data_IF_759918584468
#
_entry.id   IF_759918584468
#
_cell.length_a   1.000
_cell.length_b   1.000
_cell.length_c   1.000
_cell.angle_alpha   90.00
_cell.angle_beta   90.00
_cell.angle_gamma   90.00
#
_symmetry.space_group_name_H-M   'P 1'
#
loop_
_entity.id
_entity.type
_entity.pdbx_description
1 polymer ?
#
# COMPACT_ATOMS: atom_id res chain seq x y z
N UNK A 1 -21.54 5.83 -19.78
CA UNK A 1 -20.65 4.86 -19.82
C UNK A 1 -19.40 5.29 -20.00
N UNK A 2 -18.89 4.10 -18.57
CA UNK A 2 -17.16 4.71 -18.18
C UNK A 2 -16.59 3.36 -18.64
N UNK A 3 -16.28 3.22 -19.72
CA UNK A 3 -15.39 2.70 -20.49
C UNK A 3 -13.29 2.48 -20.19
N UNK A 4 -13.09 1.65 -19.61
CA UNK A 4 -11.57 1.00 -19.09
C UNK A 4 -11.20 2.02 -17.72
N UNK A 5 -12.65 2.18 -17.12
CA UNK A 5 -12.52 2.50 -16.05
C UNK A 5 -11.06 2.50 -14.55
N UNK A 6 -10.67 0.97 -14.64
CA UNK A 6 -9.33 1.03 -14.61
C UNK A 6 -8.06 2.07 -14.43
N UNK A 7 -8.18 2.67 -15.88
CA UNK A 7 -7.08 3.69 -16.53
C UNK A 7 -7.47 5.24 -15.71
N UNK A 8 -8.85 5.61 -15.41
CA UNK A 8 -9.22 6.45 -15.53
C UNK A 8 -8.89 7.42 -13.75
N UNK A 9 -9.03 8.63 -13.46
CA UNK A 9 -8.78 8.88 -12.26
C UNK A 9 -9.80 8.40 -11.57
N UNK A 10 -9.11 8.53 -9.99
CA UNK A 10 -10.24 7.48 -9.24
C UNK A 10 -12.19 8.94 -8.62
N UNK A 11 -11.19 10.31 -8.45
CA UNK A 11 -11.84 11.58 -8.07
C UNK A 11 -12.91 11.51 -9.31
N UNK A 12 -12.86 11.60 -10.89
CA UNK A 12 -13.81 11.65 -11.29
C UNK A 12 -15.15 11.06 -11.67
N UNK A 13 -15.17 9.68 -10.68
CA UNK A 13 -16.49 9.18 -10.25
C UNK A 13 -17.24 10.11 -9.06
N UNK A 14 -16.27 10.06 -8.13
CA UNK A 14 -16.94 10.90 -6.69
C UNK A 14 -17.39 12.38 -7.40
N UNK A 15 -16.75 13.45 -7.71
CA UNK A 15 -16.31 15.02 -7.80
C UNK A 15 -17.52 14.91 -9.19
N UNK A 16 -17.17 14.25 -10.03
CA UNK A 16 -18.34 14.30 -11.50
C UNK A 16 -19.34 13.98 -11.79
N UNK A 17 -19.51 12.94 -11.36
CA UNK A 17 -20.54 11.55 -12.20
C UNK A 17 -21.40 11.93 -10.81
N UNK A 18 -20.99 11.54 -9.92
CA UNK A 18 -22.02 11.03 -8.24
C UNK A 18 -22.86 12.26 -8.60
N UNK A 19 -22.79 13.64 -8.66
CA UNK A 19 -23.57 14.94 -8.58
C UNK A 19 -24.20 15.56 -9.97
N UNK A 20 -23.62 14.63 -11.21
CA UNK A 20 -24.03 14.83 -12.24
C UNK A 20 -25.42 13.99 -12.22
N UNK A 21 -25.41 12.44 -11.93
CA UNK A 21 -26.40 12.15 -11.93
C UNK A 21 -27.36 12.14 -10.63
N UNK A 22 -26.83 12.31 -9.48
CA UNK A 22 -27.57 12.40 -8.89
C UNK A 22 -29.50 13.69 -9.24
N UNK A 23 -29.09 14.25 -9.89
CA UNK A 23 -29.96 15.62 -10.35
C UNK A 23 -31.24 14.87 -11.31
N UNK A 24 -30.97 13.44 -12.20
CA UNK A 24 -31.65 13.17 -13.15
C UNK A 24 -32.05 11.54 -12.99
N UNK A 25 -32.15 11.23 -11.65
CA UNK A 25 -32.00 9.91 -11.38
C UNK A 25 -31.16 8.57 -11.97
N UNK A 26 -30.19 9.21 -13.11
CA UNK A 26 -28.99 8.43 -13.61
C UNK A 26 -29.00 7.28 -13.05
N UNK A 27 -28.33 6.36 -14.00
CA UNK A 27 -27.18 5.46 -14.19
C UNK A 27 -26.07 5.36 -14.67
N UNK A 28 -25.01 4.27 -14.20
CA UNK A 28 -23.61 4.50 -15.00
C UNK A 28 -23.34 3.05 -15.35
N UNK A 29 -23.17 3.01 -16.32
CA UNK A 29 -21.83 1.49 -16.48
C UNK A 29 -20.40 1.63 -16.57
N UNK A 30 -20.54 0.81 -15.79
CA UNK A 30 -18.99 1.35 -16.00
C UNK A 30 -18.66 -0.63 -15.92
N UNK A 31 -17.08 -0.53 -17.09
CA UNK A 31 -16.40 -1.29 -17.67
C UNK A 31 -15.12 -1.47 -17.85
N UNK A 32 -14.15 -2.39 -18.18
CA UNK A 32 -13.07 -2.70 -18.15
C UNK A 32 -12.57 -3.57 -17.78
N UNK A 33 -10.66 -4.17 -17.94
CA UNK A 33 -10.54 -5.11 -17.39
C UNK A 33 -9.63 -4.75 -16.35
N UNK A 34 -9.19 -5.69 -15.65
CA UNK A 34 -8.66 -5.44 -14.41
C UNK A 34 -7.09 -5.10 -14.29
N UNK A 35 -6.40 -3.71 -13.59
CA UNK A 35 -5.78 -3.43 -13.64
C UNK A 35 -4.74 -3.13 -12.08
N UNK A 36 -4.73 -4.41 -11.16
CA UNK A 36 -4.66 -4.77 -10.07
C UNK A 36 -5.81 -4.14 -8.62
N UNK A 37 -4.94 -3.44 -7.49
CA UNK A 37 -6.43 -3.36 -6.70
C UNK A 37 -6.58 -2.16 -6.77
N UNK A 38 -6.94 -1.28 -7.89
CA UNK A 38 -7.25 0.39 -7.82
C UNK A 38 -9.29 0.76 -7.40
N UNK A 39 -9.19 1.78 -7.54
CA UNK A 39 -10.49 2.07 -7.94
C UNK A 39 -11.78 1.36 -8.40
N UNK A 40 -11.25 0.91 -9.50
CA UNK A 40 -12.23 -0.32 -9.97
C UNK A 40 -12.58 -1.75 -9.05
N UNK A 41 -11.36 -2.10 -8.70
CA UNK A 41 -11.53 -3.06 -7.93
C UNK A 41 -12.25 -2.84 -6.27
N UNK A 42 -12.32 -1.95 -6.10
CA UNK A 42 -13.07 -1.20 -4.47
C UNK A 42 -14.91 -0.86 -5.04
N UNK A 43 -14.90 -0.34 -6.40
CA UNK A 43 -15.99 -0.80 -6.92
C UNK A 43 -16.85 -1.68 -7.29
N UNK A 44 -16.21 -2.75 -7.64
CA UNK A 44 -16.59 -3.96 -7.80
C UNK A 44 -16.66 -4.59 -6.50
N UNK A 45 -15.74 -4.62 -5.46
CA UNK A 45 -16.06 -5.06 -4.28
C UNK A 45 -16.97 -4.63 -3.01
N UNK A 46 -17.59 -2.93 -3.83
CA UNK A 46 -18.64 -2.75 -3.12
C UNK A 46 -20.03 -3.16 -3.87
N UNK A 47 -19.92 -3.15 -5.08
CA UNK A 47 -21.53 -3.48 -6.05
C UNK A 47 -21.41 -4.84 -6.12
N UNK A 48 -20.63 -5.86 -5.39
CA UNK A 48 -20.46 -7.63 -4.94
C UNK A 48 -21.58 -7.13 -3.85
N UNK A 49 -21.79 -6.39 -2.51
CA UNK A 49 -22.38 -6.23 -1.85
C UNK A 49 -22.98 -5.78 -1.24
N UNK A 50 -23.63 -5.25 -2.81
CA UNK A 50 -25.15 -3.83 -2.61
C UNK A 50 -26.06 -4.72 -3.64
N UNK A 51 -27.21 -4.95 -3.78
CA UNK A 51 -28.68 -5.70 -4.60
C UNK A 51 -29.24 -4.01 -5.46
N UNK A 52 -28.72 -3.02 -5.40
CA UNK A 52 -29.08 -2.12 -6.06
C UNK A 52 -27.72 -2.09 -7.58
N UNK A 53 -27.03 -2.55 -7.32
CA UNK A 53 -25.68 -3.00 -8.39
C UNK A 53 -25.95 -4.09 -9.19
N UNK A 54 -25.90 -3.97 -10.65
CA UNK A 54 -25.99 -5.18 -11.70
C UNK A 54 -24.32 -5.03 -12.09
N UNK A 55 -24.01 -6.68 -11.41
CA UNK A 55 -22.31 -7.08 -11.49
C UNK A 55 -22.05 -8.63 -12.61
N UNK A 56 -21.25 -8.42 -13.45
CA UNK A 56 -20.89 -9.61 -14.43
C UNK A 56 -19.48 -9.52 -14.36
N UNK A 57 -18.79 -10.68 -14.60
CA UNK A 57 -17.78 -10.51 -14.75
C UNK A 57 -17.41 -11.84 -15.64
N UNK A 58 -16.80 -11.55 -17.08
CA UNK A 58 -16.70 -12.44 -18.21
C UNK A 58 -15.00 -12.76 -18.42
N UNK A 59 -14.46 -13.65 -18.05
CA UNK A 59 -13.57 -14.95 -18.68
C UNK A 59 -13.28 -15.17 -19.56
N UNK A 60 -12.11 -15.07 -20.05
CA UNK A 60 -12.23 -15.56 -21.81
C UNK A 60 -12.25 -17.01 -21.76
N UNK A 61 -11.81 -18.00 -20.73
CA UNK A 61 -11.98 -19.66 -20.64
C UNK A 61 -13.25 -19.98 -20.13
N UNK A 62 -14.46 -18.84 -19.72
CA UNK A 62 -15.35 -19.32 -19.16
C UNK A 62 -16.81 -18.86 -20.66
N UNK A 63 -16.13 -18.29 -21.49
CA UNK A 63 -16.98 -17.88 -22.43
C UNK A 63 -16.78 -18.31 -24.19
N UNK A 64 -17.30 -18.64 -24.52
CA UNK A 64 -17.18 -19.15 -26.35
C UNK A 64 -17.01 -17.98 -27.06
N UNK A 65 -17.20 -16.69 -26.44
CA UNK A 65 -17.03 -15.34 -27.13
C UNK A 65 -15.71 -15.73 -28.26
N UNK A 66 -14.46 -15.93 -27.71
CA UNK A 66 -13.42 -15.94 -28.53
C UNK A 66 -13.00 -17.78 -28.71
N UNK A 67 -12.47 -18.49 -29.87
CA UNK A 67 -12.40 -19.57 -30.49
C UNK A 67 -11.21 -19.98 -29.40
N UNK A 68 -11.15 -21.40 -29.07
CA UNK A 68 -9.95 -21.93 -28.25
C UNK A 68 -8.93 -21.70 -29.04
N UNK A 69 -8.28 -22.15 -30.06
CA UNK A 69 -7.08 -22.10 -31.04
C UNK A 69 -6.74 -20.12 -31.25
N UNK A 70 -7.78 -19.54 -31.25
CA UNK A 70 -7.33 -17.58 -30.67
C UNK A 70 -6.71 -17.66 -29.51
N UNK A 71 -7.34 -18.26 -28.56
CA UNK A 71 -7.30 -17.84 -27.23
C UNK A 71 -5.98 -17.96 -26.87
N UNK A 72 -5.43 -19.77 -27.63
CA UNK A 72 -4.29 -19.92 -27.20
C UNK A 72 -3.26 -19.08 -28.09
N UNK A 73 -3.57 -18.77 -29.26
CA UNK A 73 -2.46 -18.27 -29.87
C UNK A 73 -2.47 -16.77 -28.90
N UNK A 74 -3.66 -16.11 -28.50
CA UNK A 74 -2.96 -15.12 -27.49
C UNK A 74 -2.44 -14.91 -26.49
N UNK A 75 -2.49 -15.89 -25.82
CA UNK A 75 -1.28 -16.70 -24.62
C UNK A 75 -0.32 -16.45 -25.02
N UNK A 76 0.13 -17.20 -26.39
CA UNK A 76 1.94 -16.91 -26.85
C UNK A 76 2.61 -15.58 -26.48
N UNK A 77 1.70 -14.77 -27.04
CA UNK A 77 2.16 -13.79 -27.38
C UNK A 77 1.97 -12.62 -26.08
N UNK A 78 1.24 -13.25 -24.93
CA UNK A 78 1.04 -11.97 -23.84
C UNK A 78 1.84 -12.73 -22.63
N UNK A 79 2.49 -12.19 -21.33
CA UNK A 79 3.26 -12.74 -20.78
C UNK A 79 1.80 -13.02 -19.26
N UNK A 80 2.16 -13.99 -18.48
CA UNK A 80 0.98 -14.48 -17.76
C UNK A 80 0.41 -13.56 -17.14
N UNK A 81 1.23 -12.17 -16.58
CA UNK A 81 0.45 -10.87 -15.70
C UNK A 81 -0.60 -10.54 -17.16
N UNK A 82 -0.41 -10.19 -17.99
CA UNK A 82 -1.29 -10.25 -19.01
C UNK A 82 -2.73 -10.79 -19.19
N UNK A 83 -2.31 -12.19 -19.44
CA UNK A 83 -3.03 -12.97 -19.41
C UNK A 83 -3.89 -13.03 -18.13
N UNK A 84 -3.75 -13.15 -16.88
CA UNK A 84 -4.54 -13.11 -15.59
C UNK A 84 -5.34 -11.57 -15.96
N UNK A 85 -4.52 -10.40 -16.02
CA UNK A 85 -5.77 -9.09 -16.22
C UNK A 85 -6.47 -9.26 -17.43
N UNK A 86 -6.31 -9.28 -18.62
CA UNK A 86 -6.81 -9.32 -20.10
C UNK A 86 -7.84 -10.63 -20.45
N UNK A 87 -7.54 -11.83 -19.80
CA UNK A 87 -8.04 -12.87 -20.19
C UNK A 87 -8.81 -13.63 -19.38
N UNK A 88 -8.64 -13.71 -18.09
CA UNK A 88 -9.15 -13.72 -16.68
C UNK A 88 -9.73 -13.19 -15.42
N UNK A 89 -9.55 -11.91 -16.04
CA UNK A 89 -10.25 -10.99 -14.78
C UNK A 89 -9.62 -10.80 -13.72
N UNK A 90 -8.46 -10.98 -13.09
CA UNK A 90 -7.93 -11.29 -12.19
C UNK A 90 -7.63 -9.97 -11.63
N UNK A 91 -7.80 -9.60 -10.20
CA UNK A 91 -7.65 -7.99 -10.18
C UNK A 91 -6.22 -8.64 -9.08
N UNK A 92 -6.04 -9.41 -8.41
CA UNK A 92 -4.32 -9.57 -8.10
C UNK A 92 -3.31 -9.38 -8.84
N UNK A 93 -3.75 -9.40 -10.20
CA UNK A 93 -2.40 -9.40 -11.23
C UNK A 93 -1.55 -8.35 -11.40
N UNK A 94 -0.64 -8.37 -10.69
CA UNK A 94 0.28 -7.24 -10.30
C UNK A 94 0.51 -6.32 -11.54
N UNK A 95 0.40 -5.29 -12.09
CA UNK A 95 0.69 -4.79 -13.60
C UNK A 95 2.51 -4.44 -13.27
N UNK A 96 3.21 -4.65 -14.13
CA UNK A 96 4.25 -4.84 -14.76
C UNK A 96 5.64 -3.25 -14.19
N UNK A 97 4.74 -2.34 -13.49
CA UNK A 97 5.17 -1.52 -12.85
C UNK A 97 5.08 -1.36 -11.04
N UNK A 98 4.29 -2.44 -10.53
CA UNK A 98 4.64 -2.43 -8.81
C UNK A 98 6.09 -3.23 -8.34
N UNK A 99 6.39 -2.04 -7.75
CA UNK A 99 7.74 -2.75 -6.97
C UNK A 99 7.61 -3.99 -5.65
N UNK A 100 6.58 -4.25 -5.00
CA UNK A 100 5.91 -5.15 -4.11
C UNK A 100 4.88 -6.05 -4.64
N UNK A 101 4.62 -6.73 -5.13
CA UNK A 101 3.01 -7.02 -5.53
C UNK A 101 1.94 -7.62 -4.18
N UNK A 102 1.02 -7.14 -4.46
CA UNK A 102 0.04 -6.95 -3.09
C UNK A 102 -0.08 -8.74 -2.51
N UNK A 103 -0.17 -9.96 -3.51
CA UNK A 103 -0.11 -10.99 -2.32
C UNK A 103 1.13 -11.27 -1.46
N UNK A 104 2.53 -10.61 -2.16
CA UNK A 104 3.28 -10.20 -1.44
C UNK A 104 3.50 -10.09 0.20
N UNK A 105 2.75 -8.59 0.05
CA UNK A 105 2.28 -8.00 1.20
C UNK A 105 1.37 -8.36 2.09
N UNK A 106 0.42 -9.46 1.62
CA UNK A 106 -0.65 -9.78 1.77
C UNK A 106 -0.24 -11.22 3.16
N UNK A 107 0.64 -12.13 1.93
CA UNK A 107 1.77 -13.03 3.11
C UNK A 107 2.16 -12.61 3.80
N UNK A 108 3.13 -11.41 3.57
CA UNK A 108 4.03 -10.63 4.55
C UNK A 108 3.24 -10.60 6.22
N UNK A 109 2.00 -9.42 5.24
CA UNK A 109 1.23 -8.96 6.69
C UNK A 109 0.77 -10.04 7.72
N UNK A 110 -0.20 -11.18 7.09
CA UNK A 110 -0.80 -12.78 7.74
C UNK A 110 0.28 -13.40 8.27
N UNK A 111 1.78 -13.78 7.89
CA UNK A 111 3.04 -14.48 8.78
C UNK A 111 2.95 -13.66 9.92
N UNK A 112 2.55 -14.98 11.02
CA UNK A 112 2.84 -14.86 12.45
C UNK A 112 4.37 -15.47 12.46
N UNK A 113 5.34 -14.24 13.23
CA UNK A 113 6.51 -14.60 13.88
C UNK A 113 6.63 -14.55 15.04
N UNK A 114 7.38 -15.31 15.45
CA UNK A 114 7.63 -15.78 16.89
C UNK A 114 9.17 -14.66 17.67
N UNK A 115 9.06 -14.71 18.45
CA UNK A 115 9.51 -13.83 18.95
C UNK A 115 11.17 -15.26 19.64
N UNK A 116 11.10 -15.78 19.10
CA UNK A 116 12.11 -16.98 19.45
C UNK A 116 12.71 -16.98 17.76
N UNK A 117 11.86 -17.02 16.90
CA UNK A 117 12.43 -16.91 15.33
C UNK A 117 13.65 -15.52 14.87
N UNK A 118 13.09 -14.62 15.95
CA UNK A 118 14.05 -13.38 15.71
C UNK A 118 15.04 -12.99 16.95
N UNK A 119 15.05 -13.58 17.93
CA UNK A 119 15.67 -13.24 19.28
C UNK A 119 17.13 -13.05 18.68
N UNK A 120 18.35 -13.65 18.03
CA UNK A 120 19.39 -13.57 17.59
C UNK A 120 18.96 -12.24 16.50
N UNK A 121 18.31 -11.32 16.01
CA UNK A 121 17.89 -10.96 14.50
C UNK A 121 18.56 -9.77 15.08
N UNK A 122 18.96 -8.23 14.01
CA UNK A 122 19.47 -7.53 14.46
C UNK A 122 18.17 -6.31 14.92
N UNK A 123 17.87 -5.68 16.14
CA UNK A 123 16.46 -4.55 16.03
C UNK A 123 17.10 -3.55 15.33
N UNK A 124 16.59 -2.98 14.72
CA UNK A 124 16.11 -1.34 14.40
C UNK A 124 15.08 -0.56 14.76
N UNK A 125 15.29 0.40 14.89
CA UNK A 125 14.44 1.66 15.05
C UNK A 125 14.67 2.77 13.68
N UNK A 126 13.15 2.86 12.95
CA UNK A 126 12.95 3.91 12.05
C UNK A 126 12.31 4.87 12.38
N UNK A 127 13.21 6.09 12.19
CA UNK A 127 12.28 7.51 12.35
C UNK A 127 11.70 8.12 11.13
N UNK A 128 10.80 9.04 10.71
CA UNK A 128 10.30 9.38 10.18
C UNK A 128 10.10 10.98 10.52
N UNK A 129 10.52 11.89 10.41
CA UNK A 129 11.07 13.05 11.17
C UNK A 129 9.77 14.11 10.50
N UNK A 130 8.07 14.34 10.67
CA UNK A 130 7.63 15.13 10.24
C UNK A 130 8.10 16.69 10.53
N UNK A 131 7.56 17.47 9.95
CA UNK A 131 7.65 19.23 9.98
C UNK A 131 5.92 19.19 10.97
N UNK A 132 5.89 20.26 11.62
CA UNK A 132 5.10 21.15 11.98
C UNK A 132 3.37 21.13 10.30
N UNK A 133 2.40 20.34 11.09
CA UNK A 133 1.25 20.32 9.86
C UNK A 133 0.60 19.50 9.91
N UNK A 134 0.19 18.81 8.73
CA UNK A 134 -0.56 17.60 8.87
C UNK A 134 -0.15 16.07 8.80
N UNK A 135 0.87 16.48 8.29
CA UNK A 135 2.15 15.18 8.70
C UNK A 135 2.36 14.24 9.77
N UNK A 136 2.30 13.03 10.11
CA UNK A 136 2.83 12.14 11.48
C UNK A 136 4.42 11.88 11.33
N UNK A 137 4.88 12.41 12.51
CA UNK A 137 5.97 11.38 12.78
C UNK A 137 6.04 10.18 12.77
N UNK A 138 6.75 9.44 12.74
CA UNK A 138 6.63 7.66 12.95
C UNK A 138 7.84 7.24 12.42
N UNK A 139 7.47 6.13 14.34
CA UNK A 139 8.33 5.33 14.70
C UNK A 139 8.27 4.06 14.40
N UNK A 140 9.25 3.20 13.64
CA UNK A 140 9.23 1.92 13.48
C UNK A 140 9.80 1.22 13.87
N UNK A 141 9.95 -0.10 14.63
CA UNK A 141 10.50 -0.94 15.07
C UNK A 141 10.32 -2.56 14.44
N UNK A 142 11.56 -2.90 14.02
CA UNK A 142 11.76 -4.25 13.19
C UNK A 142 12.88 -4.82 14.15
N UNK A 143 12.87 -6.49 14.15
CA UNK A 143 13.45 -7.29 14.74
C UNK A 143 13.50 -7.91 13.56
N UNK A 144 14.77 -8.64 12.81
CA UNK A 144 15.08 -9.58 11.72
C UNK A 144 13.72 -9.37 10.58
N UNK A 145 12.76 -10.34 10.56
CA UNK A 145 11.72 -10.79 9.53
C UNK A 145 10.06 -9.58 10.47
N UNK A 146 10.30 -9.65 12.12
CA UNK A 146 9.26 -9.15 12.52
C UNK A 146 9.57 -7.70 12.32
N UNK A 147 7.94 -7.17 12.10
CA UNK A 147 7.83 -5.20 11.96
C UNK A 147 7.08 -5.28 12.64
N UNK A 148 7.29 -4.72 14.03
CA UNK A 148 6.31 -3.79 14.89
C UNK A 148 5.10 -2.83 14.74
N UNK A 149 3.86 -2.95 15.35
CA UNK A 149 3.25 -1.60 15.49
C UNK A 149 3.46 -0.41 14.97
N UNK A 150 3.73 0.48 14.26
CA UNK A 150 4.20 1.96 14.07
C UNK A 150 3.43 2.25 15.19
N UNK A 151 4.37 3.64 15.62
CA UNK A 151 4.04 4.70 16.55
C UNK A 151 3.91 5.80 15.64
N UNK A 152 2.58 6.62 16.04
CA UNK A 152 2.44 7.54 14.82
C UNK A 152 2.72 8.89 16.43
N UNK A 153 3.19 10.15 16.08
CA UNK A 153 3.64 11.29 16.74
C UNK A 153 3.01 12.11 15.87
N UNK A 154 2.14 13.07 16.35
CA UNK A 154 1.65 14.22 15.76
C UNK A 154 1.56 15.89 16.17
N UNK A 155 2.46 16.53 15.85
CA UNK A 155 2.13 18.10 16.49
C UNK A 155 3.38 18.30 16.89
N UNK A 156 4.38 17.45 17.20
CA UNK A 156 5.64 17.65 17.76
C UNK A 156 6.93 18.41 17.62
N UNK A 157 7.35 19.06 18.30
CA UNK A 157 8.48 20.21 17.59
C UNK A 157 9.64 18.62 18.26
N UNK A 158 10.76 19.04 17.17
CA UNK A 158 12.23 18.55 17.17
C UNK A 158 12.53 17.43 18.56
N UNK A 159 12.49 18.27 19.89
CA UNK A 159 12.85 18.38 21.27
C UNK A 159 11.86 17.21 21.41
N UNK A 160 10.51 17.52 21.11
CA UNK A 160 9.42 16.34 22.14
C UNK A 160 9.82 15.30 21.16
N UNK A 161 10.18 15.27 19.60
CA UNK A 161 10.26 13.66 19.02
C UNK A 161 11.79 13.06 19.61
N UNK A 162 12.86 13.67 19.52
CA UNK A 162 14.01 13.16 20.32
C UNK A 162 13.37 12.66 21.69
N UNK A 163 12.79 13.10 22.56
CA UNK A 163 12.32 12.83 23.57
C UNK A 163 11.96 11.52 23.81
N UNK A 164 10.78 11.67 22.83
CA UNK A 164 9.79 10.42 22.56
C UNK A 164 10.48 8.98 21.89
N UNK A 165 11.50 9.54 20.80
CA UNK A 165 12.42 8.35 20.31
C UNK A 165 13.53 7.63 21.55
N UNK A 166 13.87 8.81 22.15
CA UNK A 166 14.96 8.05 23.28
C UNK A 166 13.76 7.26 24.26
N UNK A 167 12.79 7.72 24.78
CA UNK A 167 11.68 6.96 25.73
C UNK A 167 11.71 5.56 24.67
N UNK A 168 11.78 5.45 23.74
CA UNK A 168 10.97 4.21 22.83
C UNK A 168 12.30 2.90 23.17
N UNK A 169 13.92 4.35 22.39
CA UNK A 169 15.28 3.51 22.69
C UNK A 169 15.66 2.87 24.06
N UNK A 170 15.14 3.24 25.00
CA UNK A 170 15.52 2.31 26.16
C UNK A 170 14.57 1.60 26.71
N UNK A 171 12.98 1.12 26.43
CA UNK A 171 12.47 0.18 26.35
C UNK A 171 13.02 -0.44 24.74
N UNK A 172 13.42 -0.63 24.04
CA UNK A 172 13.30 -1.43 23.15
C UNK A 172 14.95 -2.23 22.75
N UNK A 173 15.91 -1.39 23.10
CA UNK A 173 17.08 -1.64 23.09
C UNK A 173 17.80 -1.85 21.91
N UNK A 174 17.44 -1.26 20.71
CA UNK A 174 17.57 -1.40 19.54
C UNK A 174 19.22 -1.35 19.07
N UNK A 175 19.47 -1.88 17.92
CA UNK A 175 21.21 -1.97 17.81
C UNK A 175 21.66 -1.05 16.92
N UNK A 176 20.37 -0.26 16.32
CA UNK A 176 20.46 1.06 15.43
C UNK A 176 19.39 1.80 15.45
N UNK A 177 19.65 3.09 15.38
CA UNK A 177 18.44 4.18 15.20
C UNK A 177 18.73 4.75 13.90
N UNK A 178 18.03 4.73 12.76
CA UNK A 178 17.89 5.40 11.53
C UNK A 178 16.90 6.29 11.63
N UNK A 179 17.73 7.56 11.29
CA UNK A 179 16.27 8.66 10.96
C UNK A 179 16.85 9.41 9.64
N UNK A 180 15.42 9.65 9.14
CA UNK A 180 15.87 10.35 8.07
C UNK A 180 16.00 11.69 8.34
N UNK A 181 17.35 12.09 7.89
CA UNK A 181 17.38 13.48 7.88
C UNK A 181 17.23 14.91 6.92
N UNK A 182 16.10 14.28 6.11
CA UNK A 182 15.79 15.44 5.54
C UNK A 182 14.98 16.69 6.19
N UNK A 183 14.41 17.91 5.95
CA UNK A 183 14.91 19.25 6.70
C UNK A 183 14.72 19.43 8.25
N UNK A 184 14.42 18.15 8.64
CA UNK A 184 13.84 18.38 10.61
C UNK A 184 14.46 17.52 11.07
N UNK A 185 15.24 16.29 10.53
CA UNK A 185 16.18 14.91 11.24
C UNK A 185 17.06 15.31 11.50
N UNK A 186 17.85 16.29 11.00
CA UNK A 186 19.21 16.73 11.48
C UNK A 186 19.29 17.43 12.90
N UNK A 187 18.30 18.01 13.32
CA UNK A 187 18.31 18.30 14.75
C UNK A 187 17.71 17.43 15.65
N UNK A 188 16.90 16.51 15.38
CA UNK A 188 16.50 15.44 16.07
C UNK A 188 17.57 14.58 16.18
N UNK A 189 18.98 13.88 15.29
CA UNK A 189 19.62 13.23 15.44
C UNK A 189 20.63 13.64 16.21
N UNK A 190 21.14 15.12 16.66
CA UNK A 190 22.14 15.99 17.03
C UNK A 190 21.71 15.60 18.69
N UNK A 191 20.51 15.83 18.82
CA UNK A 191 20.03 15.84 20.33
C UNK A 191 19.79 14.54 20.85
N UNK A 192 19.60 13.15 20.14
CA UNK A 192 20.09 12.09 20.26
C UNK A 192 21.11 11.46 20.94
N UNK A 193 22.29 11.68 19.85
CA UNK A 193 23.20 11.26 20.17
C UNK A 193 23.75 12.41 21.84
N UNK A 194 23.93 13.62 21.97
CA UNK A 194 23.96 14.49 23.42
C UNK A 194 23.01 13.73 23.93
N UNK A 195 22.08 12.86 23.85
CA UNK A 195 21.10 11.84 25.35
C UNK A 195 22.25 10.71 25.41
N UNK A 196 22.87 10.66 24.45
CA UNK A 196 23.92 9.44 25.02
C UNK A 196 23.89 8.12 23.91
N UNK A 197 23.30 8.49 22.75
CA UNK A 197 22.80 7.01 21.88
C UNK A 197 24.13 7.57 20.72
N UNK A 198 25.08 6.48 20.64
CA UNK A 198 26.07 6.51 19.90
C UNK A 198 25.57 5.68 18.60
N UNK A 199 24.33 5.00 18.45
CA UNK A 199 23.96 4.16 17.75
C UNK A 199 23.04 4.99 16.43
N UNK A 200 22.92 6.41 15.92
CA UNK A 200 22.24 6.87 15.71
C UNK A 200 22.58 7.39 14.59
N UNK A 201 21.99 6.61 13.25
CA UNK A 201 22.99 6.68 12.00
C UNK A 201 21.50 8.02 11.19
N UNK A 202 22.13 8.50 10.03
CA UNK A 202 21.39 9.32 9.30
C UNK A 202 21.30 8.53 8.24
N UNK A 203 19.76 9.03 7.37
CA UNK A 203 19.80 8.67 5.93
C UNK A 203 19.16 9.56 5.23
N UNK A 204 19.66 9.73 3.79
CA UNK A 204 18.99 10.91 2.95
C UNK A 204 18.56 10.77 1.99
#
# INVERSE_FOLDING_TARGET
ILDEFAQMRPELYGEVLVPALSDRNGFVYIIGTPKGQNAFYERYLTALKDSSYFVCCYRADETDIIPAEKLEEMKREMTDTEIRQELLCDFTASASNIVIPIDLVTEAANRMISDEEVADSVSIMGVDVARFGDDDTIITHRKGLACYPQIKLHGLNTMEVASAVASHYWRIKPDAIIVDAGAMGAGVIDRLRQMGMPNVMEVN
#
